data_IF_835619346148
#
_entry.id   IF_835619346148
#
_cell.length_a   1.000
_cell.length_b   1.000
_cell.length_c   1.000
_cell.angle_alpha   90.00
_cell.angle_beta   90.00
_cell.angle_gamma   90.00
#
_symmetry.space_group_name_H-M   'P 1'
#
loop_
_entity.id
_entity.type
_entity.pdbx_description
1 polymer ?
#
# COMPACT_ATOMS: atom_id res chain seq x y z
N UNK A 1 -5.29 13.06 -11.73
CA UNK A 1 -5.63 11.02 -11.49
C UNK A 1 -4.05 11.08 -11.59
N UNK A 2 -3.30 10.38 -11.02
CA UNK A 2 -2.22 9.59 -11.22
C UNK A 2 -2.30 8.31 -10.53
N UNK A 3 -2.65 7.33 -10.80
CA UNK A 3 -2.54 5.77 -10.65
C UNK A 3 -0.66 5.53 -11.36
N UNK A 4 -0.49 5.33 -9.95
CA UNK A 4 0.75 5.14 -10.37
C UNK A 4 1.03 3.44 -10.25
N UNK A 5 1.29 3.27 -11.84
CA UNK A 5 1.65 1.51 -12.40
C UNK A 5 2.04 0.68 -11.81
N UNK A 6 0.81 -0.36 -10.96
CA UNK A 6 0.93 -1.47 -10.74
C UNK A 6 1.84 -2.43 -11.67
N UNK A 7 2.23 -2.00 -13.09
CA UNK A 7 3.59 -2.63 -13.72
C UNK A 7 4.85 -3.03 -13.31
N UNK A 8 5.35 -2.29 -12.79
CA UNK A 8 6.73 -1.84 -11.90
C UNK A 8 7.50 -3.25 -11.24
N UNK A 9 6.85 -3.22 -10.26
CA UNK A 9 7.12 -4.46 -9.16
C UNK A 9 6.91 -6.07 -9.52
N UNK A 10 5.56 -6.23 -10.09
CA UNK A 10 4.97 -7.61 -10.65
C UNK A 10 6.45 -8.43 -11.55
N UNK A 11 6.61 -7.43 -12.65
CA UNK A 11 7.69 -7.85 -13.53
C UNK A 11 9.15 -7.75 -13.18
N UNK A 12 9.12 -6.88 -12.66
CA UNK A 12 11.00 -7.14 -11.66
C UNK A 12 11.06 -8.00 -10.78
N UNK A 13 10.10 -8.47 -10.28
CA UNK A 13 9.74 -9.61 -9.36
C UNK A 13 10.47 -10.88 -10.11
N UNK A 14 9.42 -11.01 -10.91
CA UNK A 14 9.43 -11.99 -12.42
C UNK A 14 11.18 -11.99 -12.71
N UNK A 15 11.56 -11.20 -13.18
CA UNK A 15 12.80 -11.16 -13.42
C UNK A 15 14.01 -10.87 -12.80
N UNK A 16 14.02 -10.99 -11.51
CA UNK A 16 14.79 -11.46 -10.46
C UNK A 16 14.87 -12.81 -9.94
N UNK A 17 13.38 -12.99 -9.91
CA UNK A 17 13.31 -14.40 -10.07
C UNK A 17 13.64 -15.76 -10.64
N UNK A 18 14.11 -15.36 -12.38
CA UNK A 18 14.44 -15.59 -13.42
C UNK A 18 16.22 -15.99 -13.39
N UNK A 19 16.53 -14.37 -13.00
CA UNK A 19 18.15 -13.86 -12.83
C UNK A 19 18.43 -15.01 -11.81
N UNK A 20 17.98 -15.32 -10.89
CA UNK A 20 18.39 -15.70 -9.73
C UNK A 20 18.10 -17.48 -9.81
N UNK A 21 17.35 -17.90 -11.20
CA UNK A 21 17.41 -19.39 -11.76
C UNK A 21 16.09 -20.26 -10.59
N UNK A 22 14.96 -19.42 -9.91
CA UNK A 22 14.10 -19.81 -9.07
C UNK A 22 13.06 -19.95 -9.67
N UNK A 23 12.15 -21.51 -9.61
CA UNK A 23 10.90 -21.27 -9.27
C UNK A 23 10.36 -20.67 -9.04
N UNK A 24 8.83 -20.61 -9.23
CA UNK A 24 7.76 -19.98 -8.25
C UNK A 24 8.07 -20.11 -7.17
N UNK A 25 7.72 -21.36 -7.20
CA UNK A 25 7.32 -22.57 -5.55
C UNK A 25 8.80 -22.45 -5.19
N UNK A 26 9.84 -22.26 -5.67
CA UNK A 26 10.89 -22.32 -4.27
C UNK A 26 11.26 -20.71 -4.11
N UNK A 27 10.42 -19.59 -5.10
CA UNK A 27 10.96 -18.44 -4.05
C UNK A 27 10.06 -18.36 -3.39
N UNK A 28 8.56 -19.13 -3.46
CA UNK A 28 7.22 -19.04 -2.56
C UNK A 28 7.83 -19.34 -1.12
N UNK A 29 8.19 -20.66 -1.03
CA UNK A 29 8.73 -21.49 -0.39
C UNK A 29 10.25 -20.33 0.62
N UNK A 30 11.03 -19.98 -0.53
CA UNK A 30 12.47 -19.01 0.55
C UNK A 30 11.85 -17.79 1.00
N UNK A 31 10.57 -17.97 0.58
CA UNK A 31 10.07 -15.99 1.10
C UNK A 31 8.86 -16.86 2.07
N UNK A 32 8.93 -17.63 2.52
CA UNK A 32 7.57 -18.05 3.57
C UNK A 32 6.29 -18.09 3.31
N UNK A 33 5.92 -17.31 1.72
CA UNK A 33 4.75 -16.92 1.51
C UNK A 33 3.87 -18.16 0.37
N UNK A 34 2.52 -18.21 0.37
CA UNK A 34 2.04 -19.52 -0.96
C UNK A 34 2.44 -18.77 -2.13
N UNK A 35 2.55 -19.75 -2.72
CA UNK A 35 2.43 -19.55 -4.12
C UNK A 35 1.72 -18.89 -4.88
N UNK A 36 0.03 -19.19 -4.73
CA UNK A 36 -1.05 -18.49 -5.19
C UNK A 36 -0.53 -17.17 -5.36
N UNK A 37 -0.19 -16.70 -3.96
CA UNK A 37 0.34 -15.28 -3.48
C UNK A 37 1.15 -14.62 -4.87
N UNK A 38 2.12 -15.56 -4.30
CA UNK A 38 3.36 -14.72 -5.10
C UNK A 38 3.47 -14.44 -6.39
N UNK A 39 2.44 -15.74 -6.93
CA UNK A 39 1.51 -15.69 -8.81
C UNK A 39 0.70 -14.29 -8.70
N UNK A 40 0.36 -14.09 -7.85
CA UNK A 40 -0.71 -12.94 -7.83
C UNK A 40 -0.07 -11.30 -8.32
N UNK A 41 0.97 -11.56 -7.14
CA UNK A 41 1.93 -10.07 -6.71
C UNK A 41 2.70 -10.29 -8.12
N UNK A 42 3.32 -11.43 -8.72
CA UNK A 42 4.26 -11.05 -10.08
C UNK A 42 3.26 -10.68 -11.18
N UNK A 43 1.74 -11.05 -11.27
CA UNK A 43 0.99 -10.34 -12.14
C UNK A 43 0.36 -9.35 -11.98
N UNK A 44 0.67 -8.69 -11.18
CA UNK A 44 -0.13 -6.91 -10.46
C UNK A 44 -0.99 -6.94 -9.96
N UNK A 45 -1.81 -8.17 -9.67
CA UNK A 45 -3.13 -8.78 -9.48
C UNK A 45 -2.89 -8.07 -7.53
N UNK A 46 -2.03 -8.25 -6.90
CA UNK A 46 -2.40 -7.82 -5.57
C UNK A 46 -1.16 -7.09 -4.86
N UNK A 47 -1.25 -6.21 -4.30
CA UNK A 47 -0.14 -5.39 -3.55
C UNK A 47 0.36 -6.31 -2.47
N UNK A 48 1.68 -6.27 -2.40
CA UNK A 48 2.16 -6.77 -0.91
C UNK A 48 2.58 -6.48 -0.06
N UNK A 49 2.56 -6.49 1.15
CA UNK A 49 2.96 -5.70 2.44
C UNK A 49 4.45 -5.81 2.07
N UNK A 50 4.67 -4.25 3.29
CA UNK A 50 6.40 -4.01 3.45
C UNK A 50 6.74 -5.57 4.20
N UNK A 51 6.13 -6.59 5.12
CA UNK A 51 7.22 -7.12 5.44
C UNK A 51 7.42 -8.66 4.44
N UNK A 52 6.09 -8.99 3.50
CA UNK A 52 6.07 -10.03 2.10
C UNK A 52 7.18 -9.29 1.36
N UNK A 53 7.53 -7.74 0.99
CA UNK A 53 8.78 -7.41 0.25
C UNK A 53 9.72 -7.97 1.19
N UNK A 54 10.03 -7.71 2.13
CA UNK A 54 11.12 -8.27 2.74
C UNK A 54 11.87 -9.16 2.67
N UNK A 55 10.96 -10.00 2.95
CA UNK A 55 11.05 -11.75 2.92
C UNK A 55 11.30 -12.21 1.27
N UNK A 56 10.36 -11.29 0.27
CA UNK A 56 11.28 -11.86 -0.72
C UNK A 56 12.21 -11.20 -1.15
N UNK A 57 12.76 -10.17 -1.20
CA UNK A 57 13.76 -9.48 -0.96
C UNK A 57 15.01 -9.88 -0.52
N UNK A 58 14.97 -10.65 1.22
CA UNK A 58 15.49 -11.39 1.34
C UNK A 58 15.89 -12.84 0.90
N UNK A 59 15.04 -13.68 0.01
CA UNK A 59 15.26 -14.51 -0.75
C UNK A 59 15.78 -14.48 -1.84
N UNK A 60 15.81 -13.73 -2.16
CA UNK A 60 16.03 -12.78 -3.90
C UNK A 60 18.03 -12.22 -3.72
N UNK A 61 18.32 -11.98 -2.21
CA UNK A 61 19.55 -11.23 -2.00
C UNK A 61 19.27 -10.24 -2.82
N UNK A 62 18.40 -9.26 -2.61
CA UNK A 62 18.29 -7.60 -2.98
C UNK A 62 18.07 -7.06 -2.08
N UNK A 63 18.28 -5.65 -2.39
CA UNK A 63 17.86 -4.73 -1.86
C UNK A 63 16.32 -4.53 -1.09
N UNK A 64 15.86 -4.82 -0.16
CA UNK A 64 14.46 -4.54 -0.06
C UNK A 64 13.55 -2.91 -0.23
N UNK A 65 14.39 -1.95 -0.24
CA UNK A 65 14.31 -0.42 -0.35
C UNK A 65 13.92 -0.40 -2.17
N UNK A 66 14.66 -1.33 -2.97
CA UNK A 66 14.13 -1.27 -4.23
C UNK A 66 13.02 -1.84 -4.67
N UNK A 67 12.26 -2.76 -3.81
CA UNK A 67 11.10 -3.18 -3.79
C UNK A 67 10.25 -2.54 -2.91
N UNK A 68 10.12 -1.54 -2.30
CA UNK A 68 9.72 -0.65 -1.88
C UNK A 68 9.08 0.46 -2.44
N UNK A 69 10.35 0.85 -3.31
CA UNK A 69 10.09 2.30 -4.51
C UNK A 69 9.38 1.32 -5.73
N UNK A 70 9.35 0.36 -5.99
CA UNK A 70 8.96 0.13 -7.33
C UNK A 70 7.85 -0.60 -6.98
N UNK A 71 7.21 -0.78 -5.36
CA UNK A 71 5.80 -1.08 -5.29
C UNK A 71 5.36 0.39 -5.19
N UNK A 72 5.63 1.60 -4.83
CA UNK A 72 5.14 2.74 -4.48
C UNK A 72 5.15 2.71 -3.02
N UNK A 73 5.82 2.05 -2.09
CA UNK A 73 5.41 2.34 -0.83
C UNK A 73 6.39 3.25 -0.27
N UNK A 74 7.55 3.40 -0.73
CA UNK A 74 8.34 4.32 -0.30
C UNK A 74 8.41 5.89 -1.18
N UNK A 75 7.94 6.79 -0.81
CA UNK A 75 7.85 7.56 -1.42
C UNK A 75 9.27 8.61 -2.01
N UNK A 76 9.31 9.10 -3.19
CA UNK A 76 10.24 10.08 -3.63
C UNK A 76 10.90 11.03 -2.45
N UNK A 77 10.11 11.59 -1.70
CA UNK A 77 10.47 12.36 -0.39
C UNK A 77 11.44 11.45 0.45
N UNK A 78 11.06 10.40 0.76
CA UNK A 78 11.67 9.12 1.72
C UNK A 78 13.06 9.04 1.15
N UNK A 79 13.02 8.46 0.26
CA UNK A 79 14.24 8.62 -0.56
C UNK A 79 15.42 9.61 -0.44
N UNK A 80 15.11 10.64 -1.24
CA UNK A 80 15.56 11.92 -1.02
C UNK A 80 16.07 12.21 0.93
N UNK A 81 15.28 11.91 1.35
CA UNK A 81 15.64 12.17 2.90
C UNK A 81 16.93 10.97 3.27
N UNK A 82 16.41 9.63 2.84
CA UNK A 82 18.05 8.49 3.02
C UNK A 82 19.04 9.01 2.59
N UNK A 83 18.93 9.70 1.03
CA UNK A 83 20.26 9.84 0.19
C UNK A 83 20.87 11.66 0.64
N UNK A 84 20.19 12.52 1.13
CA UNK A 84 20.82 13.49 1.65
C UNK A 84 21.06 12.97 3.59
N UNK A 85 20.32 12.71 3.83
CA UNK A 85 21.69 11.89 5.56
C UNK A 85 22.96 11.17 4.63
N UNK A 86 22.95 10.00 3.97
CA UNK A 86 24.24 9.25 3.42
C UNK A 86 25.19 10.65 3.13
N UNK A 87 24.82 11.66 2.16
CA UNK A 87 25.87 12.56 1.63
C UNK A 87 26.15 13.37 2.85
N UNK A 88 25.78 13.67 4.03
CA UNK A 88 25.81 14.37 4.93
C UNK A 88 27.19 13.42 6.02
N UNK A 89 26.49 12.14 6.12
CA UNK A 89 27.54 10.91 7.00
C UNK A 89 28.61 11.14 6.05
N UNK A 90 29.09 10.96 4.63
CA UNK A 90 29.96 10.50 4.00
C UNK A 90 30.93 11.79 3.69
N UNK A 91 30.75 13.05 4.06
CA UNK A 91 31.40 14.15 4.05
C UNK A 91 32.92 14.01 4.76
N UNK A 92 34.09 13.69 4.13
CA UNK A 92 35.15 13.72 4.91
C UNK A 92 35.85 15.13 5.97
N UNK A 93 35.06 16.07 5.37
CA UNK A 93 35.52 17.73 5.90
C UNK A 93 34.75 18.17 7.14
N UNK A 94 33.29 17.17 7.61
CA UNK A 94 32.73 17.53 8.73
C UNK A 94 33.15 16.44 9.59
N UNK A 95 33.15 16.95 10.94
CA UNK A 95 33.99 16.21 11.99
C UNK A 95 31.86 15.52 12.86
N UNK A 96 32.28 14.04 12.97
CA UNK A 96 31.38 13.58 13.99
C UNK A 96 30.58 14.20 14.87
N UNK A 97 30.78 15.12 15.68
CA UNK A 97 29.89 16.43 16.10
C UNK A 97 29.59 17.07 15.34
N UNK A 98 29.67 17.72 14.29
CA UNK A 98 29.05 18.48 13.48
C UNK A 98 27.81 17.59 12.42
N UNK A 99 28.36 16.23 12.04
CA UNK A 99 27.81 15.26 11.42
C UNK A 99 25.93 15.62 12.51
N UNK A 100 26.39 15.03 13.52
CA UNK A 100 25.32 15.02 14.43
C UNK A 100 24.17 16.05 14.74
N UNK A 101 24.74 17.47 14.65
CA UNK A 101 24.41 18.40 14.85
C UNK A 101 23.33 18.84 13.69
N UNK A 102 24.12 19.10 12.20
CA UNK A 102 23.55 19.08 11.17
C UNK A 102 22.52 18.18 10.32
N UNK A 103 22.60 16.40 11.22
CA UNK A 103 21.58 15.28 11.30
C UNK A 103 20.08 15.93 12.16
N UNK A 104 20.76 16.45 13.42
CA UNK A 104 19.77 16.91 14.13
C UNK A 104 18.91 18.67 13.42
N UNK A 105 19.51 18.93 13.45
CA UNK A 105 18.72 20.36 12.65
C UNK A 105 18.21 20.06 11.62
N UNK A 106 18.39 18.99 10.62
CA UNK A 106 18.09 18.75 9.64
C UNK A 106 16.44 17.71 9.83
N UNK A 107 16.46 16.97 10.89
CA UNK A 107 15.43 15.95 11.37
C UNK A 107 14.28 17.25 11.78
N UNK A 108 14.72 17.97 12.51
CA UNK A 108 13.90 19.31 13.15
C UNK A 108 13.08 20.12 11.92
N UNK A 109 13.27 20.74 10.89
CA UNK A 109 13.02 20.98 10.32
C UNK A 109 11.76 20.11 9.14
N UNK A 110 12.44 18.92 9.02
CA UNK A 110 11.76 17.95 8.69
C UNK A 110 9.83 17.42 9.28
N UNK A 111 10.29 17.61 10.72
CA UNK A 111 9.13 17.63 11.61
C UNK A 111 8.20 18.57 11.33
N UNK A 112 8.81 19.91 11.05
CA UNK A 112 8.07 20.76 11.51
C UNK A 112 7.16 21.38 10.14
N UNK A 113 8.24 20.97 8.71
CA UNK A 113 7.24 21.05 7.72
C UNK A 113 6.31 19.99 7.23
N UNK A 114 6.59 19.23 8.24
CA UNK A 114 5.55 17.70 8.37
C UNK A 114 4.35 17.97 8.77
N UNK A 115 4.29 19.00 10.27
CA UNK A 115 3.30 19.42 11.01
C UNK A 115 2.78 20.35 10.16
N UNK A 116 3.14 21.24 9.33
CA UNK A 116 2.67 22.31 8.22
C UNK A 116 2.20 21.78 7.51
N UNK A 117 2.64 20.90 6.43
CA UNK A 117 1.99 19.99 5.47
C UNK A 117 0.66 19.12 5.51
N UNK A 118 0.38 18.84 6.76
CA UNK A 118 -0.61 18.09 7.77
C UNK A 118 -2.24 18.40 7.73
N UNK A 119 -2.67 19.82 7.59
CA UNK A 119 -4.07 20.00 7.87
C UNK A 119 -4.75 19.61 7.02
N UNK A 120 -4.32 18.61 5.98
CA UNK A 120 -5.40 18.30 4.75
C UNK A 120 -5.70 17.10 4.89
N UNK A 121 -5.66 16.30 5.92
CA UNK A 121 -5.43 14.54 5.64
C UNK A 121 -6.18 14.52 7.02
N UNK A 122 -6.81 15.26 8.37
CA UNK A 122 -7.48 14.80 9.10
C UNK A 122 -9.07 14.71 8.91
N UNK A 123 -9.84 15.30 7.77
CA UNK A 123 -10.89 15.97 7.53
C UNK A 123 -11.38 14.90 7.02
N UNK A 124 -10.71 13.40 6.32
CA UNK A 124 -11.67 12.96 5.52
C UNK A 124 -11.54 11.42 5.84
N UNK A 125 -11.43 11.34 7.38
CA UNK A 125 -11.70 9.89 8.29
C UNK A 125 -12.83 9.71 9.43
N UNK A 126 -13.59 11.56 9.67
CA UNK A 126 -14.16 11.50 10.30
C UNK A 126 -15.83 11.42 10.05
N UNK A 127 -16.05 10.59 8.93
CA UNK A 127 -17.58 10.68 8.02
C UNK A 127 -18.37 9.30 7.67
N UNK A 128 -17.86 8.57 8.86
CA UNK A 128 -19.01 7.37 7.99
C UNK A 128 -18.76 6.28 9.20
N UNK A 129 -19.40 6.87 10.49
CA UNK A 129 -19.90 5.88 11.82
C UNK A 129 -20.88 6.28 12.00
N UNK A 130 -21.96 6.32 11.79
CA UNK A 130 -23.44 6.80 11.97
C UNK A 130 -25.18 6.93 11.10
N UNK A 131 -25.26 5.54 11.16
CA UNK A 131 -26.93 5.38 10.17
C UNK A 131 -27.11 4.07 10.03
N UNK A 132 -27.28 3.26 11.38
CA UNK A 132 -28.24 2.15 11.53
C UNK A 132 -29.13 1.76 12.58
N UNK A 133 -29.53 2.47 12.99
CA UNK A 133 -30.64 2.49 13.85
C UNK A 133 -31.76 2.88 14.05
N UNK A 134 -32.52 2.01 13.22
CA UNK A 134 -34.26 1.98 13.76
C UNK A 134 -34.75 3.06 13.25
N UNK A 135 -36.28 3.18 12.45
CA UNK A 135 -37.36 3.60 12.66
C UNK A 135 -38.64 2.71 11.83
N UNK A 136 -38.99 2.22 12.11
CA UNK A 136 -40.52 1.17 11.98
C UNK A 136 -41.67 2.00 11.60
N UNK A 137 -42.54 1.54 11.40
CA UNK A 137 -43.75 1.90 11.30
C UNK A 137 -44.44 1.98 9.93
N UNK A 138 -44.85 1.53 8.90
CA UNK A 138 -46.91 1.67 8.67
C UNK A 138 -47.10 2.72 8.17
N UNK A 139 -47.73 2.91 6.98
CA UNK A 139 -49.37 3.26 6.82
C UNK A 139 -49.22 3.08 5.28
N UNK A 140 -49.94 2.23 4.26
CA UNK A 140 -51.23 1.84 4.72
C UNK A 140 -52.08 2.97 2.78
N UNK A 141 -53.59 2.00 2.35
CA UNK A 141 -54.09 2.02 1.32
C UNK A 141 -53.80 2.66 0.15
N UNK A 142 -54.44 1.03 -0.72
CA UNK A 142 -55.28 1.48 -1.63
C UNK A 142 -54.65 1.65 -3.15
N UNK A 143 -54.92 0.57 -4.40
CA UNK A 143 -55.80 1.02 -4.76
C UNK A 143 -56.26 -0.13 -6.08
N UNK A 144 -56.74 -0.84 -5.96
CA UNK A 144 -57.75 -1.72 -6.96
C UNK A 144 -56.96 -1.75 -8.89
N UNK A 145 -57.08 -3.10 -9.11
CA UNK A 145 -58.01 -3.23 -10.44
C UNK A 145 -58.31 -4.87 -10.57
N UNK A 146 -59.95 -4.83 -10.96
CA UNK A 146 -60.76 -6.35 -10.61
C UNK A 146 -60.66 -7.38 -12.32
N UNK A 147 -61.39 -8.13 -12.25
CA UNK A 147 -61.67 -8.81 -12.89
C UNK A 147 -60.99 -10.54 -13.77
N UNK A 148 -61.33 -11.20 -13.86
CA UNK A 148 -62.52 -11.87 -14.01
C UNK A 148 -62.63 -13.47 -14.11
N UNK A 149 -63.72 -13.84 -13.87
CA UNK A 149 -64.49 -15.21 -14.19
C UNK A 149 -63.61 -16.51 -13.76
N UNK A 150 -64.57 -17.72 -13.12
CA UNK A 150 -65.61 -18.22 -13.68
C UNK A 150 -65.26 -19.43 -12.19
N UNK A 151 -66.47 -19.78 -11.82
CA UNK A 151 -67.12 -20.76 -10.78
C UNK A 151 -67.33 -21.85 -11.69
N UNK A 152 -68.12 -23.41 -11.38
CA UNK A 152 -67.37 -24.19 -9.73
C UNK A 152 -67.84 -25.67 -10.09
N UNK A 153 -67.34 -26.55 -9.35
CA UNK A 153 -68.21 -27.81 -8.78
C UNK A 153 -67.24 -29.08 -9.69
N UNK A 154 -67.48 -29.83 -9.05
CA UNK A 154 -68.00 -30.79 -7.90
C UNK A 154 -66.92 -31.27 -6.69
#
# INVERSE_FOLDING_TARGET
MASLNVGNLGEYLRDQRRTAQLSLRQLAEAAGVSNPYLSQIERGLRKPSAEVLQQVAKALRISAETLYVRAGILDEKEREELETRAVILADPSINERQKQVLLQIYDSFRKENAAESAPDAAAADAGADDANASSDASSDASNDNASDAERPSS
#
